data_IF_464546370307
#
_entry.id   IF_464546370307
#
_cell.length_a   1.000
_cell.length_b   1.000
_cell.length_c   1.000
_cell.angle_alpha   90.00
_cell.angle_beta   90.00
_cell.angle_gamma   90.00
#
_symmetry.space_group_name_H-M   'P 1'
#
loop_
_entity.id
_entity.type
_entity.pdbx_description
1 polymer ?
#
# COMPACT_ATOMS: atom_id res chain seq x y z
N UNK A 1 -38.37 -13.72 35.79
CA UNK A 1 -37.50 -13.15 36.80
C UNK A 1 -35.96 -14.91 36.71
N UNK A 2 -34.91 -14.48 36.45
CA UNK A 2 -33.77 -13.71 36.97
C UNK A 2 -33.29 -14.00 35.02
N UNK A 3 -33.46 -12.61 34.37
CA UNK A 3 -32.18 -12.14 34.12
C UNK A 3 -30.98 -12.24 33.59
N UNK A 4 -30.48 -11.57 32.58
CA UNK A 4 -28.70 -11.42 31.94
C UNK A 4 -28.02 -11.67 32.48
N UNK A 5 -26.89 -12.33 32.38
CA UNK A 5 -25.24 -12.01 31.81
C UNK A 5 -24.86 -13.05 30.93
N UNK A 6 -24.13 -12.72 29.56
CA UNK A 6 -23.34 -11.70 29.41
C UNK A 6 -22.22 -13.02 28.74
N UNK A 7 -21.55 -12.07 27.68
CA UNK A 7 -21.44 -10.61 27.19
C UNK A 7 -20.56 -10.68 25.62
N UNK A 8 -20.50 -9.49 25.16
CA UNK A 8 -19.12 -9.83 24.20
C UNK A 8 -18.81 -10.63 23.33
N UNK A 9 -19.42 -10.16 21.84
CA UNK A 9 -18.79 -10.62 20.99
C UNK A 9 -17.32 -9.21 21.19
N UNK A 10 -16.12 -9.57 21.20
CA UNK A 10 -15.71 -9.19 19.68
C UNK A 10 -14.50 -10.65 19.23
N UNK A 11 -14.09 -11.20 17.76
CA UNK A 11 -13.44 -10.68 17.83
C UNK A 11 -12.94 -11.25 15.92
N UNK A 12 -13.52 -10.15 15.41
CA UNK A 12 -13.15 -10.52 13.60
C UNK A 12 -11.54 -11.16 13.93
N UNK A 13 -11.43 -12.33 13.22
CA UNK A 13 -10.28 -12.72 12.64
C UNK A 13 -9.84 -12.28 11.02
N UNK A 14 -9.81 -11.15 11.32
CA UNK A 14 -8.91 -9.97 10.16
C UNK A 14 -7.63 -10.87 9.60
N UNK A 15 -7.35 -11.44 8.58
CA UNK A 15 -5.80 -11.86 8.36
C UNK A 15 -4.92 -11.48 8.38
N UNK A 16 -3.68 -11.92 8.47
CA UNK A 16 -2.79 -10.69 9.04
C UNK A 16 -2.48 -10.15 7.12
N UNK A 17 -3.15 -9.10 7.03
CA UNK A 17 -3.16 -8.43 5.86
C UNK A 17 -1.47 -7.06 6.16
N UNK A 18 -0.93 -7.84 6.49
CA UNK A 18 0.47 -6.62 6.95
C UNK A 18 1.34 -7.83 6.15
N UNK A 19 1.27 -8.68 5.17
CA UNK A 19 2.21 -9.35 3.88
C UNK A 19 2.31 -9.15 2.41
N UNK A 20 0.71 -8.18 2.13
CA UNK A 20 0.31 -7.80 0.88
C UNK A 20 0.90 -6.35 0.66
N UNK A 21 1.40 -5.65 1.86
CA UNK A 21 1.57 -3.83 1.89
C UNK A 21 2.90 -3.77 1.11
N UNK A 22 4.02 -4.33 1.29
CA UNK A 22 5.38 -4.19 0.96
C UNK A 22 5.58 -4.40 -0.56
N UNK A 23 4.49 -5.56 -1.31
CA UNK A 23 4.23 -5.23 -3.22
C UNK A 23 3.53 -4.08 -3.46
N UNK A 24 2.13 -3.90 -2.81
CA UNK A 24 1.42 -2.90 -3.42
C UNK A 24 2.27 -1.07 -2.54
N UNK A 25 3.17 -1.45 -1.78
CA UNK A 25 3.62 0.08 -1.57
C UNK A 25 4.51 0.29 -3.01
N UNK A 26 5.05 -0.68 -3.33
CA UNK A 26 6.11 -0.54 -4.86
C UNK A 26 5.98 -0.06 -6.03
N UNK A 27 4.62 -0.80 -6.42
CA UNK A 27 2.91 -0.52 -7.36
C UNK A 27 2.92 1.00 -7.09
N UNK A 28 2.36 1.25 -6.52
CA UNK A 28 1.94 2.94 -5.69
C UNK A 28 2.78 3.80 -6.05
N UNK A 29 4.18 3.42 -5.32
CA UNK A 29 5.11 4.32 -5.99
C UNK A 29 5.38 4.66 -7.43
N UNK A 30 5.33 3.37 -8.29
CA UNK A 30 5.31 3.42 -9.50
C UNK A 30 4.11 4.18 -10.34
N UNK A 31 3.37 3.96 -9.48
CA UNK A 31 1.64 4.82 -10.40
C UNK A 31 2.51 6.27 -9.87
N UNK A 32 2.51 6.55 -8.62
CA UNK A 32 3.22 7.96 -8.51
C UNK A 32 3.57 8.75 -9.28
N UNK A 33 4.76 7.72 -9.82
CA UNK A 33 6.33 8.77 -10.43
C UNK A 33 5.78 8.59 -11.72
N UNK A 34 4.88 8.10 -12.59
CA UNK A 34 4.49 7.69 -13.76
C UNK A 34 3.34 9.07 -13.95
N UNK A 35 2.75 9.50 -12.81
CA UNK A 35 1.35 10.66 -12.93
C UNK A 35 2.82 12.03 -12.26
N UNK A 36 3.28 11.67 -11.66
CA UNK A 36 4.72 12.85 -11.93
C UNK A 36 5.12 13.13 -13.17
N UNK A 37 5.58 12.21 -14.06
CA UNK A 37 5.92 12.45 -15.35
C UNK A 37 4.94 12.84 -16.69
N UNK A 38 3.71 12.29 -16.20
CA UNK A 38 2.72 12.59 -17.31
C UNK A 38 2.62 14.30 -16.83
N UNK A 39 2.04 14.77 -15.28
CA UNK A 39 2.48 16.40 -14.91
C UNK A 39 3.54 17.05 -15.51
N UNK A 40 4.63 16.33 -16.14
CA UNK A 40 5.96 16.96 -16.59
C UNK A 40 6.54 17.50 -15.28
N UNK A 41 6.34 17.35 -14.49
CA UNK A 41 7.60 17.10 -13.47
C UNK A 41 8.49 16.73 -12.67
N UNK A 42 8.57 15.52 -13.72
CA UNK A 42 9.32 14.43 -13.77
C UNK A 42 9.95 14.29 -15.34
N UNK A 43 11.47 14.95 -15.77
CA UNK A 43 11.80 14.16 -16.86
C UNK A 43 11.87 12.68 -16.85
N UNK A 44 11.59 12.36 -18.55
CA UNK A 44 11.76 11.10 -19.08
C UNK A 44 13.33 10.46 -18.27
N UNK A 45 14.53 11.23 -18.18
CA UNK A 45 15.53 10.77 -17.82
C UNK A 45 15.42 10.48 -15.87
N UNK A 46 14.73 11.51 -15.20
CA UNK A 46 14.34 11.29 -13.91
C UNK A 46 12.88 10.11 -13.18
N UNK A 47 12.53 10.30 -14.48
CA UNK A 47 11.62 8.57 -14.03
C UNK A 47 11.90 7.13 -14.72
N UNK A 48 12.99 7.33 -15.01
CA UNK A 48 13.40 5.98 -15.42
C UNK A 48 15.17 5.67 -14.72
N UNK A 49 15.64 6.77 -14.01
CA UNK A 49 16.47 6.72 -13.28
C UNK A 49 15.76 6.14 -11.60
N UNK A 50 14.31 6.53 -11.16
CA UNK A 50 13.70 6.76 -9.87
C UNK A 50 13.09 5.30 -9.93
N UNK A 51 12.74 4.99 -11.49
CA UNK A 51 11.78 3.49 -11.33
C UNK A 51 12.85 2.75 -11.48
N UNK A 52 14.08 2.70 -11.65
CA UNK A 52 15.40 1.77 -11.82
C UNK A 52 15.63 1.44 -10.34
N UNK A 53 15.57 2.68 -9.75
CA UNK A 53 15.97 2.37 -7.88
C UNK A 53 14.86 1.53 -7.17
N UNK A 54 14.50 2.10 -7.60
CA UNK A 54 12.81 1.07 -7.22
C UNK A 54 12.92 -0.30 -7.10
N UNK A 55 13.09 -0.85 -8.44
CA UNK A 55 13.36 -2.07 -8.70
C UNK A 55 14.47 -2.80 -8.08
N UNK A 56 15.22 -2.12 -8.34
CA UNK A 56 16.70 -2.46 -7.51
C UNK A 56 17.71 -2.87 -8.73
N UNK A 57 17.76 -1.78 -9.77
CA UNK A 57 18.07 -2.45 -10.96
C UNK A 57 19.59 -1.31 -11.24
#
# INVERSE_FOLDING_TARGET
MVMMQGGSEPEGDVPPEQEVADNSDYLDELEKLAELHDKGILTDEEFQAKKKQLLGQ
#
